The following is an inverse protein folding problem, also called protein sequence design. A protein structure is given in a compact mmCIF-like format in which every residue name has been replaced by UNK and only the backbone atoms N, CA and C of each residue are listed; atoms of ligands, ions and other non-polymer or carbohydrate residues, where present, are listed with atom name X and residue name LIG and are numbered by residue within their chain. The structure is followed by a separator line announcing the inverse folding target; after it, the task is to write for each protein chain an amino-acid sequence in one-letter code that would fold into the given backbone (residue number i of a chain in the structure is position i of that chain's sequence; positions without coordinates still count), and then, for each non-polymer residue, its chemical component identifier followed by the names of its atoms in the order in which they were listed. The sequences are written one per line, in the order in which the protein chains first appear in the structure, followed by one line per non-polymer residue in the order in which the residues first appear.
data_IF_963064475626
#
_entry.id   IF_963064475626
#
_cell.length_a   1.000
_cell.length_b   1.000
_cell.length_c   1.000
_cell.angle_alpha   90.00
_cell.angle_beta   90.00
_cell.angle_gamma   90.00
#
_symmetry.space_group_name_H-M   'P 1'
#
loop_
_entity.id
_entity.type
_entity.pdbx_description
1 polymer ?
#
# COMPACT_ATOMS: atom_id res chain seq x y z
N UNK A 1 -12.84 3.02 -2.46
CA UNK A 1 -11.80 3.53 -2.61
C UNK A 1 -10.44 3.41 -1.88
N UNK A 2 -9.69 2.17 -2.09
CA UNK A 2 -8.40 2.27 -1.49
C UNK A 2 -7.28 2.59 -1.56
N UNK A 3 -6.54 3.00 -0.78
CA UNK A 3 -5.19 3.92 -0.40
C UNK A 3 -4.45 2.76 0.05
N UNK A 4 -3.24 2.33 -0.92
CA UNK A 4 -1.97 1.87 -0.37
C UNK A 4 -1.00 2.50 0.61
N UNK A 5 -0.66 2.90 1.08
CA UNK A 5 0.15 3.82 1.24
C UNK A 5 1.50 3.08 1.60
N UNK A 6 2.49 3.62 0.83
CA UNK A 6 3.99 2.66 1.20
C UNK A 6 4.81 3.96 1.86
N UNK A 7 5.78 3.71 2.92
CA UNK A 7 6.65 4.50 3.77
C UNK A 7 7.80 4.17 3.68
N UNK A 8 8.63 4.26 2.47
CA UNK A 8 10.33 4.19 2.60
C UNK A 8 10.56 5.61 3.15
N UNK A 9 10.98 4.97 4.81
CA UNK A 9 11.89 6.02 5.18
C UNK A 9 13.27 5.70 4.63
N UNK A 10 13.82 6.75 3.91
CA UNK A 10 14.99 6.67 3.23
C UNK A 10 15.89 6.63 3.84
N UNK A 11 16.12 6.59 5.53
CA UNK A 11 17.08 6.90 6.55
C UNK A 11 17.34 5.52 7.31
N UNK A 12 18.13 4.72 6.45
CA UNK A 12 18.43 3.73 7.36
C UNK A 12 17.63 2.10 8.05
N UNK A 13 16.52 2.11 6.82
CA UNK A 13 16.20 1.27 7.85
C UNK A 13 15.51 0.24 6.80
N UNK A 14 16.07 -1.48 6.56
CA UNK A 14 15.30 -2.39 6.00
C UNK A 14 14.48 -2.46 5.17
N UNK A 15 13.19 -1.56 5.68
CA UNK A 15 11.92 -2.50 5.64
C UNK A 15 11.59 -0.88 5.17
N UNK A 16 10.31 -1.58 4.81
CA UNK A 16 8.73 -0.26 3.98
C UNK A 16 8.13 -0.53 4.82
N UNK A 17 7.32 -0.14 5.45
CA UNK A 17 6.16 0.25 6.16
C UNK A 17 4.81 0.60 5.39
N UNK A 18 4.01 -0.47 5.41
CA UNK A 18 3.17 -0.36 4.33
C UNK A 18 1.60 -0.29 4.61
N UNK A 19 0.86 0.17 4.33
CA UNK A 19 -1.09 0.24 4.82
C UNK A 19 -1.68 0.72 4.07
N UNK A 20 -2.97 -0.24 3.93
CA UNK A 20 -3.98 -0.33 3.11
C UNK A 20 -5.40 0.36 3.95
N UNK A 21 -5.47 1.35 3.01
CA UNK A 21 -6.84 1.84 3.93
C UNK A 21 -8.30 1.85 3.46
N UNK A 22 -9.33 2.02 3.41
CA UNK A 22 -10.70 2.28 2.95
C UNK A 22 -10.62 3.67 3.05
N UNK A 23 -10.42 4.69 1.94
CA UNK A 23 -10.90 6.30 2.06
C UNK A 23 -12.22 6.19 2.62
N UNK A 24 -13.30 5.50 2.19
CA UNK A 24 -14.75 5.60 2.38
C UNK A 24 -14.74 5.47 4.01
N UNK A 25 -14.63 4.04 4.45
CA UNK A 25 -15.08 3.77 5.59
C UNK A 25 -13.86 4.37 6.88
N UNK A 26 -12.79 4.76 6.25
CA UNK A 26 -11.45 5.56 7.04
C UNK A 26 -10.67 4.07 7.67
N UNK A 27 -11.15 2.80 7.35
CA UNK A 27 -10.92 1.35 8.26
C UNK A 27 -9.35 1.24 7.60
N UNK A 28 -8.60 0.66 8.15
CA UNK A 28 -7.34 0.00 7.65
C UNK A 28 -7.90 -1.42 7.30
N UNK A 29 -7.76 -2.04 6.14
CA UNK A 29 -7.70 -3.28 5.81
C UNK A 29 -6.68 -4.48 6.06
N UNK A 30 -5.59 -3.74 5.66
CA UNK A 30 -3.72 -4.30 6.35
C UNK A 30 -2.94 -3.31 6.34
N UNK A 31 -2.30 -3.94 7.25
CA UNK A 31 -0.39 -3.07 7.52
C UNK A 31 0.34 -3.75 7.62
N UNK A 32 1.62 -3.60 7.14
CA UNK A 32 2.59 -4.71 7.31
C UNK A 32 4.03 -3.72 7.17
N UNK A 33 4.74 -4.78 7.12
CA UNK A 33 6.33 -4.24 6.34
C UNK A 33 7.02 -5.06 5.90
N UNK A 34 8.02 -4.48 4.43
CA UNK A 34 8.22 -5.53 3.84
C UNK A 34 9.87 -4.92 3.56
N UNK A 35 10.56 -5.86 3.14
CA UNK A 35 11.93 -5.14 2.59
C UNK A 35 12.63 -4.72 1.40
N UNK A 36 11.22 -4.67 0.69
CA UNK A 36 11.48 -4.65 -0.98
C UNK A 36 10.11 -3.86 -1.54
N UNK A 37 10.54 -3.07 -2.65
CA UNK A 37 9.12 -2.17 -3.24
C UNK A 37 8.78 -3.07 -4.36
N UNK A 38 8.98 -3.83 -4.68
CA UNK A 38 8.59 -4.68 -5.88
C UNK A 38 7.53 -5.82 -4.76
N UNK A 39 7.01 -6.38 -3.68
CA UNK A 39 6.28 -6.81 -2.88
C UNK A 39 5.15 -5.67 -2.76
N UNK A 40 5.64 -4.10 -2.41
CA UNK A 40 4.24 -3.24 -2.40
C UNK A 40 3.66 -3.05 -4.14
N UNK A 41 4.29 -3.01 -4.92
CA UNK A 41 3.84 -3.48 -6.41
C UNK A 41 3.08 -4.37 -6.72
N UNK A 42 2.88 -5.59 -6.70
CA UNK A 42 2.59 -6.72 -6.55
C UNK A 42 1.11 -6.66 -5.58
N UNK A 43 1.65 -6.20 -4.11
CA UNK A 43 -0.30 -5.65 -3.74
C UNK A 43 -1.06 -4.71 -4.35
N UNK A 44 -0.37 -3.34 -4.99
CA UNK A 44 -0.86 -2.73 -5.89
C UNK A 44 -1.62 -3.54 -6.54
N UNK A 45 -1.18 -4.53 -7.89
CA UNK A 45 -1.45 -4.89 -8.88
C UNK A 45 -2.81 -5.83 -8.28
N UNK A 46 -2.21 -6.25 -7.16
CA UNK A 46 -3.72 -7.43 -7.00
C UNK A 46 -5.04 -6.71 -6.31
N UNK A 47 -4.70 -5.62 -5.25
CA UNK A 47 -5.66 -4.71 -5.25
C UNK A 47 -6.34 -3.85 -6.17
N UNK A 48 -5.87 -3.97 -7.66
CA UNK A 48 -6.56 -3.38 -8.67
C UNK A 48 -7.59 -4.33 -9.01
N UNK A 49 -6.85 -5.39 -9.42
CA UNK A 49 -8.15 -6.58 -10.02
C UNK A 49 -8.67 -7.04 -9.47
N UNK A 50 -8.94 -6.66 -7.71
CA UNK A 50 -9.86 -6.95 -6.90
C UNK A 50 -10.86 -5.81 -6.41
N UNK A 51 -10.46 -4.71 -6.83
CA UNK A 51 -11.04 -3.60 -6.60
C UNK A 51 -11.59 -2.62 -7.48
N UNK A 52 -10.88 -2.79 -8.50
CA UNK A 52 -10.66 -2.09 -9.88
C UNK A 52 -9.60 -1.04 -9.79
N UNK A 53 -9.65 -1.24 -11.05
CA UNK A 53 -8.02 -0.31 -11.63
C UNK A 53 -8.48 0.85 -10.83
N UNK A 54 -8.98 2.07 -11.38
CA UNK A 54 -9.53 3.19 -10.82
C UNK A 54 -9.56 3.82 -9.64
N UNK A 55 -10.18 2.14 -8.86
CA UNK A 55 -10.64 2.44 -7.07
C UNK A 55 -9.14 2.05 -6.37
N UNK A 56 -8.16 2.14 -6.40
CA UNK A 56 -7.00 2.01 -5.89
C UNK A 56 -5.87 3.09 -6.34
N UNK A 57 -5.24 3.60 -4.93
CA UNK A 57 -4.21 4.72 -5.45
C UNK A 57 -3.09 4.22 -4.74
N UNK A 58 -1.42 4.36 -4.74
CA UNK A 58 -0.71 4.10 -4.22
C UNK A 58 0.00 5.27 -4.12
N UNK A 59 0.02 5.65 -2.63
CA UNK A 59 0.88 6.83 -1.88
C UNK A 59 2.19 6.22 -1.57
N UNK A 60 3.05 6.96 -2.00
CA UNK A 60 4.83 7.02 -1.66
C UNK A 60 5.17 8.12 -0.52
N UNK A 61 5.34 7.29 0.33
CA UNK A 61 5.86 8.54 1.64
C UNK A 61 7.26 8.61 2.15
#
# INVERSE_FOLDING_TARGET
MIILTANDKLFGKNFIDYTIRNRETKEILDSGKCKDFGYIRKLFIQLREQHGVENVKLLTR
#
